data_IF_590796396809
#
_entry.id   IF_590796396809
#
_cell.length_a   1.000
_cell.length_b   1.000
_cell.length_c   1.000
_cell.angle_alpha   90.00
_cell.angle_beta   90.00
_cell.angle_gamma   90.00
#
_symmetry.space_group_name_H-M   'P 1'
#
loop_
_entity.id
_entity.type
_entity.pdbx_description
1 polymer ?
#
# COMPACT_ATOMS: atom_id res chain seq x y z
N UNK A 1 -1.85 3.09 -23.34
CA UNK A 1 -1.80 3.27 -24.29
C UNK A 1 -2.17 2.26 -24.84
N UNK A 2 -3.27 2.38 -25.49
CA UNK A 2 -3.67 1.55 -26.62
C UNK A 2 -3.34 0.70 -27.78
N UNK A 3 -3.00 -0.13 -28.04
CA UNK A 3 -2.52 -0.76 -29.62
C UNK A 3 -3.83 -1.29 -30.00
N UNK A 4 -4.46 -1.31 -31.42
CA UNK A 4 -5.52 -1.70 -31.63
C UNK A 4 -5.00 -2.56 -32.93
N UNK A 5 -4.95 -4.33 -32.97
CA UNK A 5 -4.59 -5.12 -34.22
C UNK A 5 -6.04 -5.54 -35.11
N UNK A 6 -6.39 -4.99 -35.99
CA UNK A 6 -7.52 -5.17 -36.71
C UNK A 6 -9.18 -4.23 -35.86
N UNK A 7 -9.98 -4.93 -36.00
CA UNK A 7 -11.20 -4.60 -35.41
C UNK A 7 -11.22 -5.51 -34.49
N UNK A 8 -10.82 -6.35 -34.49
CA UNK A 8 -11.51 -7.32 -33.34
C UNK A 8 -10.48 -7.48 -32.05
N UNK A 9 -9.34 -7.28 -32.07
CA UNK A 9 -8.01 -7.91 -31.34
C UNK A 9 -7.64 -5.79 -30.37
N UNK A 10 -7.33 -5.84 -29.57
CA UNK A 10 -7.06 -4.46 -29.00
C UNK A 10 -5.98 -4.98 -27.33
N UNK A 11 -4.91 -4.26 -27.57
CA UNK A 11 -3.73 -4.75 -26.19
C UNK A 11 -3.82 -2.71 -25.30
N UNK A 12 -3.85 -3.03 -24.17
CA UNK A 12 -3.87 -1.76 -23.57
C UNK A 12 -2.32 -1.93 -22.68
N UNK A 13 -1.73 -1.00 -22.63
CA UNK A 13 -0.49 -1.20 -21.54
C UNK A 13 -1.22 0.19 -20.10
N UNK A 14 -1.09 -0.22 -19.22
CA UNK A 14 -1.43 0.27 -18.23
C UNK A 14 -0.41 0.03 -17.26
N UNK A 15 -0.19 1.48 -16.97
CA UNK A 15 1.15 1.85 -15.96
C UNK A 15 0.36 2.79 -14.53
N UNK A 16 0.75 2.20 -13.30
CA UNK A 16 0.34 2.36 -12.28
C UNK A 16 1.31 2.78 -11.41
N UNK A 17 1.26 4.12 -10.45
CA UNK A 17 1.72 4.54 -9.43
C UNK A 17 1.19 4.99 -7.84
N UNK A 18 2.14 4.02 -7.18
CA UNK A 18 1.73 4.24 -6.01
C UNK A 18 2.37 4.42 -4.69
N UNK A 19 2.05 5.61 -4.10
CA UNK A 19 2.74 6.23 -3.02
C UNK A 19 4.41 7.23 -3.83
N UNK A 20 3.22 8.05 -5.12
CA UNK A 20 4.20 8.75 -5.81
C UNK A 20 5.59 9.39 -5.31
N UNK A 21 5.13 10.33 -3.93
CA UNK A 21 6.21 11.28 -3.07
C UNK A 21 6.75 10.21 -2.09
N UNK A 22 6.60 8.70 -1.67
CA UNK A 22 7.17 7.86 -0.77
C UNK A 22 6.77 8.92 0.83
N UNK A 23 5.52 8.78 0.62
CA UNK A 23 5.00 8.87 1.97
C UNK A 23 5.55 8.66 2.75
N UNK A 24 5.73 8.18 4.21
CA UNK A 24 5.88 7.34 4.84
C UNK A 24 4.28 7.31 5.54
N UNK A 25 3.50 6.39 5.44
CA UNK A 25 2.04 6.30 5.65
C UNK A 25 1.70 5.11 6.56
N UNK A 26 1.33 5.35 7.90
CA UNK A 26 1.29 3.75 9.07
C UNK A 26 -0.46 3.87 8.11
N UNK A 27 -0.19 2.54 8.37
CA UNK A 27 -1.39 1.61 7.95
C UNK A 27 -2.84 1.40 8.63
N UNK A 28 -2.72 0.94 9.57
CA UNK A 28 -3.90 0.91 10.12
C UNK A 28 -3.48 0.62 12.04
N UNK A 29 -3.69 1.56 12.91
CA UNK A 29 -2.93 0.93 14.11
C UNK A 29 -3.92 0.23 14.68
N UNK A 30 -3.45 -0.53 16.04
CA UNK A 30 -4.20 -2.00 16.26
C UNK A 30 -5.49 -1.31 16.76
N UNK A 31 -6.44 -1.86 16.91
CA UNK A 31 -7.87 -1.99 17.09
C UNK A 31 -8.10 -2.11 18.91
N UNK A 32 -6.72 -3.01 19.24
CA UNK A 32 -7.18 -3.85 20.47
C UNK A 32 -6.44 -3.13 21.66
N UNK A 33 -7.43 -3.01 22.62
CA UNK A 33 -6.46 -2.56 23.92
C UNK A 33 -5.68 -3.22 24.62
N UNK A 34 -5.60 -4.78 24.02
CA UNK A 34 -4.61 -5.44 24.51
C UNK A 34 -2.94 -5.26 24.38
N UNK A 35 -3.10 -4.39 23.31
CA UNK A 35 -1.84 -4.32 22.75
C UNK A 35 -1.41 -2.85 22.88
N UNK A 36 -1.77 -2.61 24.79
CA UNK A 36 -1.28 -1.15 25.14
C UNK A 36 -0.38 -2.45 26.36
N UNK A 37 0.79 -1.26 26.17
CA UNK A 37 2.09 -2.10 27.12
C UNK A 37 2.26 -3.67 27.01
N UNK A 38 2.37 -3.72 25.01
CA UNK A 38 2.80 -4.93 24.31
C UNK A 38 4.57 -5.07 24.49
N UNK A 39 5.26 -3.78 24.65
CA UNK A 39 6.58 -3.89 24.73
C UNK A 39 6.94 -3.90 26.64
N UNK A 40 6.11 -4.06 27.34
CA UNK A 40 6.60 -3.56 28.64
C UNK A 40 7.33 -2.02 28.79
N UNK A 41 7.51 -1.09 28.21
CA UNK A 41 8.15 0.11 28.26
C UNK A 41 6.87 1.24 28.67
N UNK A 42 7.47 1.99 29.95
CA UNK A 42 6.53 2.87 30.29
C UNK A 42 7.27 4.13 29.81
N UNK A 43 7.16 5.08 29.95
CA UNK A 43 7.34 6.47 30.00
C UNK A 43 6.20 7.47 30.39
N UNK A 44 6.53 7.99 31.85
CA UNK A 44 5.44 8.99 32.31
C UNK A 44 3.89 8.32 32.67
N UNK A 45 2.93 8.97 32.03
CA UNK A 45 1.53 8.07 32.04
C UNK A 45 1.67 7.24 30.91
N UNK A 46 2.13 7.04 29.69
CA UNK A 46 2.18 6.68 28.88
C UNK A 46 2.86 4.74 28.71
N UNK A 47 1.83 3.98 28.36
CA UNK A 47 2.41 2.42 27.91
C UNK A 47 2.99 2.15 26.46
N UNK A 48 3.91 1.74 25.88
CA UNK A 48 4.17 1.32 24.87
C UNK A 48 3.42 0.34 24.15
N UNK A 49 2.91 0.81 23.09
CA UNK A 49 1.91 -0.18 22.18
C UNK A 49 2.65 -1.10 21.36
N UNK A 50 2.45 -2.19 20.79
CA UNK A 50 2.72 -2.64 19.55
C UNK A 50 2.77 -1.53 18.39
N UNK A 51 3.75 -2.07 17.65
CA UNK A 51 4.60 -1.24 16.34
C UNK A 51 3.29 -1.73 14.99
N UNK A 52 3.01 -0.18 14.70
CA UNK A 52 1.79 -0.24 14.03
C UNK A 52 2.43 -0.81 12.10
N UNK A 53 1.97 -1.17 11.78
CA UNK A 53 2.71 -1.94 10.09
C UNK A 53 2.74 -0.23 9.35
N UNK A 54 2.89 -0.34 8.33
CA UNK A 54 3.50 0.96 7.50
C UNK A 54 2.52 0.11 6.38
N UNK A 55 2.26 1.46 5.19
CA UNK A 55 1.50 1.02 3.99
C UNK A 55 3.30 0.66 3.17
N UNK A 56 2.87 -0.06 2.02
CA UNK A 56 4.16 -0.35 1.11
C UNK A 56 5.05 1.38 1.01
N UNK A 57 5.83 1.33 0.64
CA UNK A 57 6.64 2.31 0.08
C UNK A 57 6.45 2.51 -1.31
N UNK A 58 6.71 3.50 -2.10
CA UNK A 58 6.87 3.87 -3.64
C UNK A 58 6.67 2.42 -4.33
N UNK A 59 5.69 2.42 -4.70
CA UNK A 59 5.53 1.20 -6.15
C UNK A 59 5.15 1.69 -7.47
N UNK A 60 5.69 0.92 -8.83
CA UNK A 60 5.30 1.08 -9.96
C UNK A 60 4.68 -0.06 -10.01
N UNK A 61 3.42 -0.30 -10.86
CA UNK A 61 3.05 -1.33 -11.27
C UNK A 61 2.73 -1.11 -13.05
N UNK A 62 3.27 -2.24 -13.61
CA UNK A 62 2.75 -2.09 -15.30
C UNK A 62 1.74 -3.97 -15.47
N UNK A 63 0.65 -2.94 -16.27
CA UNK A 63 -0.24 -4.29 -17.13
C UNK A 63 -0.53 -4.29 -18.30
N UNK A 64 -0.85 -5.52 -18.56
CA UNK A 64 -0.94 -5.45 -19.87
C UNK A 64 -2.51 -6.14 -20.10
N UNK A 65 -3.59 -5.40 -20.87
CA UNK A 65 -5.02 -6.14 -21.23
C UNK A 65 -5.14 -6.16 -22.17
N UNK A 66 -5.13 -7.39 -22.90
CA UNK A 66 -5.50 -8.09 -24.09
C UNK A 66 -7.36 -7.87 -24.01
N UNK A 67 -7.59 -8.10 -25.42
CA UNK A 67 -9.48 -7.93 -25.57
C UNK A 67 -9.20 -8.89 -26.95
N UNK A 68 -10.55 -9.46 -27.00
CA UNK A 68 -10.79 -10.00 -28.83
C UNK A 68 -12.55 -9.92 -29.03
#
# INVERSE_FOLDING_TARGET
RRISFGERYSLDVIGEVFNMFNRFNEAAANPFYQVVNATGIRRGSKYGSASTSAFDPRQFQIGLRFSF
#
